data_IF_010407307884
#
_entry.id   IF_010407307884
#
_cell.length_a   1.000
_cell.length_b   1.000
_cell.length_c   1.000
_cell.angle_alpha   90.00
_cell.angle_beta   90.00
_cell.angle_gamma   90.00
#
_symmetry.space_group_name_H-M   'P 1'
#
loop_
_entity.id
_entity.type
_entity.pdbx_description
1 polymer ?
#
# COMPACT_ATOMS: atom_id res chain seq x y z
N UNK A 1 -13.83 14.85 -5.06
CA UNK A 1 -12.79 14.74 -4.95
C UNK A 1 -12.58 14.20 -6.65
N UNK A 2 -11.76 14.20 -7.86
CA UNK A 2 -11.72 13.70 -8.36
C UNK A 2 -10.63 12.44 -8.57
N UNK A 3 -11.17 11.34 -9.64
CA UNK A 3 -10.65 10.55 -10.11
C UNK A 3 -8.88 10.21 -9.61
N UNK A 4 -8.64 10.89 -10.36
CA UNK A 4 -7.09 11.00 -10.15
C UNK A 4 -6.40 11.08 -8.59
N UNK A 5 -7.60 11.92 -8.09
CA UNK A 5 -7.33 12.48 -6.37
C UNK A 5 -6.84 11.58 -5.60
N UNK A 6 -8.51 10.34 -5.96
CA UNK A 6 -9.03 9.22 -5.18
C UNK A 6 -7.64 8.09 -5.37
N UNK A 7 -7.42 8.00 -6.70
CA UNK A 7 -6.47 7.07 -6.56
C UNK A 7 -4.98 7.32 -6.02
N UNK A 8 -4.52 8.78 -6.42
CA UNK A 8 -3.45 9.09 -5.18
C UNK A 8 -3.63 8.62 -3.69
N UNK A 9 -4.79 9.67 -3.50
CA UNK A 9 -4.96 9.11 -1.77
C UNK A 9 -4.58 7.73 -1.42
N UNK A 10 -5.55 6.66 -2.36
CA UNK A 10 -5.72 5.17 -1.86
C UNK A 10 -4.37 4.69 -2.07
N UNK A 11 -3.41 4.77 -3.35
CA UNK A 11 -2.05 4.79 -3.36
C UNK A 11 -1.12 5.40 -2.14
N UNK A 12 -1.44 6.46 -2.00
CA UNK A 12 -0.79 6.40 -0.70
C UNK A 12 -1.26 6.07 0.99
N UNK A 13 -2.20 6.09 0.94
CA UNK A 13 -3.04 4.63 2.09
C UNK A 13 -2.57 3.51 2.33
N UNK A 14 -2.35 2.67 0.92
CA UNK A 14 -2.32 1.28 0.44
C UNK A 14 -0.69 1.20 0.67
N UNK A 15 0.26 1.94 0.02
CA UNK A 15 1.27 2.26 -0.03
C UNK A 15 2.15 2.33 1.42
N UNK A 16 1.40 3.31 2.13
CA UNK A 16 1.99 3.05 3.86
C UNK A 16 1.23 2.03 4.89
N UNK A 17 0.19 1.16 4.42
CA UNK A 17 -0.15 0.07 5.23
C UNK A 17 0.92 -1.03 5.03
N UNK A 18 0.90 -1.21 3.63
CA UNK A 18 2.04 -2.71 3.91
C UNK A 18 3.39 -2.36 3.97
N UNK A 19 3.57 -1.04 4.18
CA UNK A 19 4.59 -0.73 4.32
C UNK A 19 5.32 -0.63 6.06
N UNK A 20 3.87 -0.81 6.65
CA UNK A 20 3.87 -0.71 8.26
C UNK A 20 3.54 -2.03 8.47
N UNK A 21 2.86 -2.66 7.60
CA UNK A 21 2.57 -4.20 7.79
C UNK A 21 4.32 -5.23 7.63
N UNK A 22 4.87 -5.11 6.65
CA UNK A 22 6.05 -5.63 6.52
C UNK A 22 7.38 -5.24 7.40
N UNK A 23 7.15 -4.28 7.81
CA UNK A 23 7.69 -3.61 9.03
C UNK A 23 7.91 -4.38 10.35
N UNK A 24 6.55 -4.46 10.67
CA UNK A 24 6.33 -4.09 11.88
C UNK A 24 5.63 -5.38 12.67
N UNK A 25 5.46 -6.27 11.38
CA UNK A 25 4.60 -7.36 11.45
C UNK A 25 3.30 -7.59 13.08
N UNK A 26 3.39 -7.94 13.88
CA UNK A 26 2.46 -8.40 14.92
C UNK A 26 1.98 -7.22 15.63
N UNK A 27 2.88 -5.96 15.43
CA UNK A 27 3.19 -5.08 16.91
C UNK A 27 1.85 -3.62 16.60
N UNK A 28 2.06 -2.79 17.60
CA UNK A 28 1.25 -1.48 17.30
C UNK A 28 1.36 -1.13 16.04
N UNK A 29 2.10 -1.25 14.47
CA UNK A 29 1.95 -0.83 13.51
C UNK A 29 0.87 -1.36 12.78
N UNK A 30 -0.04 -2.35 12.94
CA UNK A 30 -0.59 -3.00 12.73
C UNK A 30 -1.89 -2.11 12.64
N UNK A 31 -2.44 -1.60 13.75
CA UNK A 31 -3.53 -1.34 14.02
C UNK A 31 -3.32 0.63 12.92
N UNK A 32 -2.47 0.70 12.66
CA UNK A 32 -2.54 1.94 11.87
C UNK A 32 -1.94 1.74 10.39
N UNK A 33 -1.95 0.47 9.82
CA UNK A 33 -1.66 -0.35 8.94
C UNK A 33 -3.60 -0.28 8.32
N UNK A 34 -3.93 -1.24 9.39
CA UNK A 34 -5.68 -1.90 9.23
C UNK A 34 -6.22 -0.33 8.74
N UNK A 35 -6.17 0.29 9.72
CA UNK A 35 -6.73 2.13 9.53
C UNK A 35 -6.54 2.53 7.95
N UNK A 36 -5.65 2.61 7.72
CA UNK A 36 -4.81 3.04 6.41
C UNK A 36 -5.54 1.82 5.27
N UNK A 37 -5.09 0.56 5.11
CA UNK A 37 -6.35 -0.34 4.44
C UNK A 37 -7.74 -0.07 4.64
N UNK A 38 -8.39 0.46 5.37
CA UNK A 38 -9.45 -0.01 5.67
C UNK A 38 -10.03 1.22 5.12
N UNK A 39 -9.67 2.48 4.95
CA UNK A 39 -9.64 3.82 4.10
C UNK A 39 -9.41 3.66 2.86
N UNK A 40 -8.20 2.78 2.07
CA UNK A 40 -8.30 2.74 0.98
C UNK A 40 -9.51 1.38 0.51
N UNK A 41 -10.04 0.94 1.13
CA UNK A 41 -10.77 0.05 0.72
C UNK A 41 -12.12 0.88 0.39
N UNK A 42 -12.27 1.65 1.64
CA UNK A 42 -13.80 2.25 1.28
C UNK A 42 -13.54 3.06 -0.03
N UNK A 43 -12.00 3.85 -0.44
CA UNK A 43 -12.24 4.32 -1.20
C UNK A 43 -12.39 3.97 -2.62
N UNK A 44 -11.81 2.88 -2.71
CA UNK A 44 -11.97 1.46 -3.87
C UNK A 44 -13.37 1.27 -4.40
N UNK A 45 -14.21 1.28 -3.24
CA UNK A 45 -15.19 0.57 -3.20
C UNK A 45 -16.41 1.66 -4.01
N UNK A 46 -16.20 2.94 -3.76
CA UNK A 46 -16.58 4.14 -4.69
C UNK A 46 -16.62 4.10 -6.34
N UNK A 47 -16.30 3.64 -6.76
CA UNK A 47 -15.81 3.28 -8.46
C UNK A 47 -15.85 1.55 -8.62
N UNK A 48 -15.84 1.50 -10.04
CA UNK A 48 -15.28 0.55 -10.79
C UNK A 48 -13.92 0.94 -11.57
N UNK A 49 -12.94 0.22 -11.22
CA UNK A 49 -11.40 0.23 -11.67
C UNK A 49 -11.13 0.11 -13.08
N UNK A 50 -10.43 0.82 -14.28
CA UNK A 50 -10.26 0.27 -15.37
C UNK A 50 -8.64 -0.01 -15.26
N UNK A 51 -7.89 -0.71 -16.15
CA UNK A 51 -6.98 -1.26 -16.32
C UNK A 51 -6.19 -0.12 -15.78
N UNK A 52 -5.96 0.72 -16.76
CA UNK A 52 -5.46 1.92 -16.75
C UNK A 52 -5.20 3.00 -15.15
N UNK A 53 -6.31 2.52 -14.55
CA UNK A 53 -6.59 2.69 -13.43
C UNK A 53 -5.46 2.14 -12.49
N UNK A 54 -5.94 0.67 -12.73
CA UNK A 54 -5.16 0.02 -11.98
C UNK A 54 -3.52 -0.18 -12.14
N UNK A 55 -3.08 0.00 -12.97
CA UNK A 55 -1.71 0.15 -13.56
C UNK A 55 -0.76 1.39 -13.13
N UNK A 56 -2.06 3.13 -12.77
CA UNK A 56 -1.22 3.91 -12.48
C UNK A 56 -1.81 4.18 -10.84
N UNK A 57 -2.21 3.32 -10.13
CA UNK A 57 -2.72 2.54 -8.44
C UNK A 57 -1.33 2.22 -8.49
N UNK A 58 -1.00 0.91 -9.21
CA UNK A 58 -0.10 -0.11 -8.79
C UNK A 58 0.82 0.42 -8.59
N UNK A 59 2.15 1.25 -9.41
CA UNK A 59 3.25 2.62 -9.73
C UNK A 59 3.19 3.08 -8.44
N UNK A 60 2.13 4.10 -8.03
CA UNK A 60 2.06 4.76 -7.43
C UNK A 60 2.08 3.72 -5.88
N UNK A 61 1.73 3.47 -5.33
CA UNK A 61 1.64 2.27 -4.42
C UNK A 61 2.66 1.83 -4.09
N UNK A 62 3.58 1.13 -4.80
CA UNK A 62 4.51 0.40 -4.85
C UNK A 62 6.17 1.03 -4.52
N UNK A 63 5.38 3.11 -5.58
CA UNK A 63 6.39 3.81 -4.83
C UNK A 63 6.44 4.19 -4.00
N UNK A 64 5.31 4.61 -3.28
CA UNK A 64 5.00 4.73 -1.47
C UNK A 64 5.52 4.24 -0.87
N UNK A 65 5.48 2.70 -0.76
CA UNK A 65 6.13 2.11 -0.02
C UNK A 65 7.46 1.73 -0.28
N UNK A 66 7.89 1.53 -1.07
CA UNK A 66 9.57 1.58 -1.43
C UNK A 66 10.02 2.85 -0.57
N UNK A 67 9.35 3.92 -0.31
CA UNK A 67 10.17 5.40 -0.23
C UNK A 67 10.06 5.69 1.45
N UNK A 68 8.42 4.19 1.72
CA UNK A 68 8.56 4.56 3.24
C UNK A 68 9.60 3.19 4.27
N UNK A 69 9.66 2.43 3.53
CA UNK A 69 10.90 1.57 3.92
C UNK A 69 11.97 1.86 3.71
N UNK A 70 12.61 2.90 2.81
CA UNK A 70 13.84 3.26 2.69
C UNK A 70 13.97 4.44 4.05
N UNK A 71 12.61 5.02 4.07
CA UNK A 71 12.67 5.77 5.10
C UNK A 71 13.27 5.58 6.64
N UNK A 72 12.86 3.91 6.75
CA UNK A 72 12.45 3.39 7.80
C UNK A 72 13.57 2.47 8.01
N UNK A 73 14.60 2.08 7.62
CA UNK A 73 15.89 0.97 7.83
C UNK A 73 16.10 0.52 8.84
N UNK A 74 16.22 1.60 9.80
CA UNK A 74 16.34 0.91 10.88
C UNK A 74 15.28 -0.01 11.82
N UNK A 75 14.35 0.20 10.76
CA UNK A 75 13.13 -1.03 11.31
C UNK A 75 13.18 -2.08 11.09
N UNK A 76 14.10 -2.48 9.91
CA UNK A 76 13.95 -3.68 8.96
C UNK A 76 13.71 -4.79 10.06
N UNK A 77 15.15 -4.74 11.25
CA UNK A 77 15.06 -6.10 12.42
C UNK A 77 16.36 -6.91 11.56
N UNK A 78 17.12 -6.52 10.90
CA UNK A 78 18.26 -7.70 10.31
C UNK A 78 17.42 -7.97 8.31
N UNK A 79 16.54 -8.21 8.08
CA UNK A 79 16.12 -8.36 7.31
C UNK A 79 16.56 -7.36 5.67
N UNK A 80 16.51 -7.42 4.24
CA UNK A 80 16.69 -7.14 3.28
C UNK A 80 15.75 -6.32 2.72
N UNK A 81 16.37 -4.60 2.37
CA UNK A 81 15.36 -4.09 1.42
C UNK A 81 14.81 -4.88 0.14
N UNK A 82 15.23 -6.03 -0.13
CA UNK A 82 14.52 -6.02 -1.29
C UNK A 82 13.90 -7.74 -0.76
N UNK A 83 13.73 -7.88 0.53
CA UNK A 83 12.85 -8.90 0.80
C UNK A 83 11.53 -8.28 1.29
N UNK A 84 11.69 -7.23 1.95
CA UNK A 84 10.90 -6.14 2.51
C UNK A 84 9.69 -5.43 1.17
N UNK A 85 10.53 -5.42 0.34
CA UNK A 85 10.06 -4.52 -1.19
C UNK A 85 8.96 -5.53 -2.00
N UNK A 86 9.66 -6.89 -2.11
CA UNK A 86 8.88 -8.07 -2.42
C UNK A 86 7.77 -8.23 -1.87
N UNK A 87 7.69 -7.95 -0.69
CA UNK A 87 6.45 -8.55 0.67
C UNK A 87 5.79 -7.34 0.31
N UNK A 88 5.78 -6.25 0.16
CA UNK A 88 5.11 -5.23 0.30
C UNK A 88 4.48 -5.06 -1.38
N UNK A 89 5.12 -5.33 -2.06
CA UNK A 89 5.06 -5.56 -3.38
C UNK A 89 3.47 -6.46 -3.55
N UNK A 90 3.64 -7.73 -3.30
CA UNK A 90 3.08 -8.99 -2.98
C UNK A 90 1.56 -8.09 -2.40
N UNK A 91 1.40 -7.73 -1.25
CA UNK A 91 0.43 -7.08 -0.49
C UNK A 91 -0.54 -6.35 -1.48
N UNK A 92 0.06 -5.23 -2.36
CA UNK A 92 -0.32 -4.30 -3.08
C UNK A 92 -1.04 -5.30 -4.18
N UNK A 93 -0.58 -6.27 -4.69
CA UNK A 93 -1.23 -7.12 -6.16
C UNK A 93 -2.79 -7.72 -5.48
N UNK A 94 -2.60 -8.18 -3.91
CA UNK A 94 -3.18 -8.75 -3.19
C UNK A 94 -4.89 -7.67 -2.77
N UNK A 95 -4.10 -6.70 -2.84
CA UNK A 95 -5.42 -5.62 -2.58
C UNK A 95 -5.89 -5.32 -3.75
N UNK A 96 -4.97 -5.10 -5.11
CA UNK A 96 -5.95 -4.74 -6.42
C UNK A 96 -6.87 -6.12 -6.75
N UNK A 97 -6.54 -7.38 -6.60
CA UNK A 97 -6.98 -8.94 -6.66
C UNK A 97 -8.22 -8.70 -5.86
N UNK A 98 -8.19 -8.07 -4.69
CA UNK A 98 -9.70 -7.96 -4.38
C UNK A 98 -10.35 -7.08 -4.19
N UNK A 99 -10.04 -5.60 -4.39
CA UNK A 99 -10.73 -4.53 -4.51
C UNK A 99 -10.87 -3.55 -5.41
N UNK A 100 -10.09 -3.70 -6.59
CA UNK A 100 -9.73 -2.69 -7.99
C UNK A 100 -10.49 -3.41 -9.22
N UNK A 101 -12.15 -4.27 -9.33
CA UNK A 101 -12.56 -4.87 -10.17
C UNK A 101 -13.66 -4.15 -10.88
#
# INVERSE_FOLDING_TARGET
>A
MSRKAQLDEMANLEGNSVAHRVLYGDDAGLREADLYQDQATKTSETHTWNEDDIDYFRTKAQGRAARELKRREEDWDGRTYESLEAEAFRLIEVFIQAQMR
#
